data_IF_764396216060
#
_entry.id   IF_764396216060
#
_cell.length_a   1.000
_cell.length_b   1.000
_cell.length_c   1.000
_cell.angle_alpha   90.00
_cell.angle_beta   90.00
_cell.angle_gamma   90.00
#
_symmetry.space_group_name_H-M   'P 1'
#
loop_
_entity.id
_entity.type
_entity.pdbx_description
1 polymer ?
#
# COMPACT_ATOMS: atom_id res chain seq x y z
N UNK A 1 -23.14 19.62 6.79
CA UNK A 1 -22.33 18.94 8.14
C UNK A 1 -23.26 17.20 8.01
N UNK A 2 -24.36 17.25 8.16
CA UNK A 2 -24.86 15.68 8.34
C UNK A 2 -24.05 14.95 7.09
N UNK A 3 -24.28 15.07 6.06
CA UNK A 3 -23.54 14.10 4.99
C UNK A 3 -22.13 14.06 4.88
N UNK A 4 -21.13 14.78 5.44
CA UNK A 4 -19.89 14.40 5.46
C UNK A 4 -19.41 13.93 6.70
N UNK A 5 -20.32 13.68 7.75
CA UNK A 5 -20.40 13.16 8.96
C UNK A 5 -20.40 11.44 8.91
N UNK A 6 -21.38 11.69 7.73
CA UNK A 6 -22.20 10.01 7.49
C UNK A 6 -21.54 9.27 6.64
N UNK A 7 -20.74 10.20 5.66
CA UNK A 7 -19.85 9.49 4.91
C UNK A 7 -18.66 9.33 5.46
N UNK A 8 -17.30 10.30 6.21
CA UNK A 8 -16.94 9.51 6.63
C UNK A 8 -16.90 8.74 8.16
N UNK A 9 -18.07 8.60 8.35
CA UNK A 9 -18.36 7.27 9.05
C UNK A 9 -18.40 6.13 8.17
N UNK A 10 -19.22 5.46 7.39
CA UNK A 10 -19.34 4.91 6.43
C UNK A 10 -18.18 4.83 5.40
N UNK A 11 -16.56 5.27 5.18
CA UNK A 11 -16.00 5.29 5.22
C UNK A 11 -14.71 4.28 5.83
N UNK A 12 -15.29 4.97 7.50
CA UNK A 12 -13.82 4.31 8.40
C UNK A 12 -14.42 2.82 8.91
N UNK A 13 -16.22 2.89 8.51
CA UNK A 13 -16.54 1.27 8.71
C UNK A 13 -16.29 0.71 7.34
N UNK A 14 -16.02 0.77 6.30
CA UNK A 14 -15.51 0.14 5.16
C UNK A 14 -14.00 -0.24 5.26
N UNK A 15 -13.19 0.81 6.07
CA UNK A 15 -11.95 0.50 6.10
C UNK A 15 -11.52 -0.44 7.10
N UNK A 16 -12.70 -0.55 8.34
CA UNK A 16 -12.10 -1.37 9.56
C UNK A 16 -12.30 -2.66 9.28
N UNK A 17 -13.58 -2.72 8.22
CA UNK A 17 -14.08 -4.28 7.89
C UNK A 17 -12.65 -4.64 6.64
N UNK A 18 -12.22 -3.53 6.31
CA UNK A 18 -10.70 -4.22 5.09
C UNK A 18 -9.93 -4.74 5.55
N UNK A 19 -9.57 -3.87 6.91
CA UNK A 19 -8.26 -3.95 7.31
C UNK A 19 -8.27 -5.16 8.08
N UNK A 20 -9.84 -5.90 8.73
CA UNK A 20 -10.36 -7.07 9.59
C UNK A 20 -9.92 -8.48 8.50
N UNK A 21 -10.50 -8.22 7.36
CA UNK A 21 -10.29 -9.56 6.45
C UNK A 21 -9.29 -9.35 6.04
N UNK A 22 -8.53 -8.56 5.58
CA UNK A 22 -6.56 -9.05 5.75
C UNK A 22 -6.50 -9.45 6.61
N UNK A 23 -5.86 -8.90 7.53
CA UNK A 23 -5.77 -9.42 8.72
C UNK A 23 -5.89 -10.82 8.94
N UNK A 24 -7.08 -11.31 8.95
CA UNK A 24 -7.74 -12.59 9.18
C UNK A 24 -7.19 -13.37 8.10
N UNK A 25 -6.72 -13.01 6.90
CA UNK A 25 -6.04 -13.67 5.54
C UNK A 25 -4.80 -13.92 5.51
N UNK A 26 -3.45 -12.71 6.56
CA UNK A 26 -2.51 -12.62 6.18
C UNK A 26 -2.34 -13.47 7.96
N UNK A 27 -3.28 -13.87 8.79
CA UNK A 27 -2.97 -14.47 10.15
C UNK A 27 -3.01 -15.82 9.81
N UNK A 28 -4.03 -16.27 9.06
CA UNK A 28 -3.61 -17.57 8.40
C UNK A 28 -2.74 -18.40 7.76
N UNK A 29 -1.71 -16.98 7.06
CA UNK A 29 -1.10 -17.97 5.84
C UNK A 29 0.90 -18.16 6.99
N UNK A 30 1.03 -18.98 6.25
CA UNK A 30 2.26 -19.36 6.71
C UNK A 30 3.15 -19.21 5.19
N UNK A 31 4.19 -18.10 5.85
CA UNK A 31 5.23 -17.21 4.87
C UNK A 31 6.66 -17.11 5.11
N UNK A 32 7.13 -17.72 4.43
CA UNK A 32 8.58 -17.76 4.72
C UNK A 32 9.30 -16.66 3.70
N UNK A 33 10.06 -15.32 4.16
CA UNK A 33 9.62 -14.35 4.16
C UNK A 33 11.44 -13.65 3.94
N UNK A 34 12.07 -13.82 2.63
CA UNK A 34 13.63 -13.23 2.82
C UNK A 34 14.09 -12.04 3.10
N UNK A 35 14.51 -11.78 4.06
CA UNK A 35 15.73 -11.15 4.62
C UNK A 35 15.50 -9.62 3.92
N UNK A 36 16.43 -10.16 2.38
CA UNK A 36 16.41 -9.03 1.52
C UNK A 36 14.94 -8.86 1.00
N UNK A 37 13.87 -8.97 1.19
CA UNK A 37 12.70 -7.91 1.28
C UNK A 37 11.95 -7.24 1.89
N UNK A 38 12.43 -7.78 3.42
CA UNK A 38 11.97 -7.09 4.65
C UNK A 38 13.18 -5.30 4.91
N UNK A 39 14.51 -5.45 4.24
CA UNK A 39 15.25 -4.76 4.31
C UNK A 39 14.87 -3.85 3.20
N UNK A 40 14.20 -4.02 1.80
CA UNK A 40 14.10 -3.15 0.79
C UNK A 40 12.41 -2.37 1.41
N UNK A 41 12.08 -3.07 1.96
CA UNK A 41 10.71 -2.20 2.24
C UNK A 41 11.10 -1.16 3.54
N UNK A 42 11.81 -1.71 4.12
CA UNK A 42 11.91 -0.94 5.51
C UNK A 42 12.91 0.65 4.52
N UNK A 43 13.55 0.40 3.94
CA UNK A 43 14.76 1.34 2.91
C UNK A 43 13.35 2.33 2.59
N UNK A 44 12.02 1.61 1.43
CA UNK A 44 11.25 2.34 0.82
C UNK A 44 10.38 2.94 2.11
N UNK A 45 10.07 2.20 3.32
CA UNK A 45 9.29 3.12 4.19
C UNK A 45 10.16 4.46 4.68
N UNK A 46 11.34 4.24 4.90
CA UNK A 46 11.94 5.29 5.60
C UNK A 46 12.58 6.64 4.78
N UNK A 47 12.52 6.07 3.58
CA UNK A 47 12.34 6.86 2.70
C UNK A 47 11.45 7.90 2.10
N UNK A 48 9.96 7.19 1.99
CA UNK A 48 9.11 7.95 2.38
C UNK A 48 8.40 8.36 3.65
N UNK A 49 9.31 8.37 4.46
CA UNK A 49 9.46 8.98 5.74
C UNK A 49 9.64 10.60 5.80
N UNK A 50 11.04 10.23 5.04
CA UNK A 50 12.21 11.42 4.74
C UNK A 50 11.14 12.24 3.77
N UNK A 51 10.42 11.83 2.94
CA UNK A 51 10.26 12.68 1.82
C UNK A 51 8.95 13.59 2.83
N UNK A 52 7.87 12.99 3.68
CA UNK A 52 7.09 13.52 4.05
C UNK A 52 6.99 14.73 5.03
N UNK A 53 8.86 14.35 5.91
CA UNK A 53 8.96 15.47 6.85
C UNK A 53 9.49 16.52 5.96
N UNK A 54 10.49 16.12 4.92
CA UNK A 54 10.73 17.31 4.20
C UNK A 54 9.50 17.79 3.36
N UNK A 55 8.29 17.66 3.04
CA UNK A 55 7.33 18.32 2.48
C UNK A 55 6.61 19.41 3.93
N UNK A 56 6.84 18.77 5.14
CA UNK A 56 6.45 19.39 6.39
C UNK A 56 7.43 20.85 6.87
N UNK A 57 8.89 20.95 5.59
CA UNK A 57 9.40 21.39 6.47
C UNK A 57 10.70 21.29 7.26
N UNK A 58 10.82 19.78 8.07
CA UNK A 58 11.46 18.73 9.11
C UNK A 58 12.67 18.26 8.43
N UNK A 59 13.72 18.08 8.99
CA UNK A 59 14.56 17.00 8.26
C UNK A 59 14.64 16.14 9.23
N UNK A 60 14.80 14.80 9.05
CA UNK A 60 15.26 13.48 10.09
C UNK A 60 15.63 13.43 11.40
N UNK A 61 16.81 14.19 11.08
CA UNK A 61 17.94 14.58 12.25
C UNK A 61 16.96 15.06 13.47
N UNK A 62 16.26 16.35 13.00
CA UNK A 62 15.26 17.24 13.80
C UNK A 62 14.06 17.07 14.23
N UNK A 63 13.53 15.75 13.58
CA UNK A 63 12.81 14.72 14.54
C UNK A 63 13.09 14.59 15.35
N UNK A 64 14.24 13.45 15.03
CA UNK A 64 14.93 12.10 15.99
C UNK A 64 14.99 13.30 17.42
N UNK A 65 16.10 14.34 17.03
CA UNK A 65 16.09 15.17 18.21
C UNK A 65 14.87 15.83 19.26
N UNK A 66 13.34 16.39 18.19
CA UNK A 66 11.92 16.42 18.89
C UNK A 66 11.32 15.25 19.42
N UNK A 67 11.55 14.06 19.16
CA UNK A 67 10.83 12.14 19.63
C UNK A 67 11.48 11.58 20.26
N UNK A 68 12.83 12.34 20.71
CA UNK A 68 13.85 11.58 21.66
C UNK A 68 14.48 10.11 21.15
N UNK A 69 14.13 9.68 19.74
CA UNK A 69 14.21 8.65 19.16
C UNK A 69 15.83 8.74 18.24
N UNK A 70 16.18 7.60 17.96
CA UNK A 70 17.54 7.15 17.58
C UNK A 70 17.23 6.72 16.07
N UNK A 71 18.16 7.65 14.89
CA UNK A 71 18.03 6.22 13.53
C UNK A 71 17.71 5.02 13.61
N UNK A 72 18.35 4.33 14.77
CA UNK A 72 18.46 2.58 15.15
C UNK A 72 17.25 2.20 15.27
N UNK A 73 16.58 3.04 16.15
CA UNK A 73 15.73 2.54 17.12
C UNK A 73 14.08 2.81 15.58
N UNK A 74 14.49 4.03 15.10
CA UNK A 74 13.36 4.31 13.92
C UNK A 74 13.65 3.47 13.12
N UNK A 75 14.79 2.78 12.11
CA UNK A 75 15.20 1.86 11.54
C UNK A 75 14.62 0.21 11.77
N UNK A 76 14.69 0.06 13.17
CA UNK A 76 14.46 -1.37 13.87
C UNK A 76 12.43 -0.95 13.78
N UNK A 77 12.23 0.01 14.11
CA UNK A 77 10.85 -0.09 13.44
C UNK A 77 9.86 0.06 12.42
N UNK A 78 10.45 0.53 11.15
CA UNK A 78 10.32 0.46 9.91
C UNK A 78 10.48 -1.29 9.32
N UNK A 79 11.91 -1.80 10.26
CA UNK A 79 11.67 -3.10 9.72
C UNK A 79 10.66 -4.03 10.17
N UNK A 80 10.19 -3.25 11.52
CA UNK A 80 9.08 -4.44 12.02
C UNK A 80 8.14 -4.06 11.13
N UNK A 81 7.59 -3.15 10.66
CA UNK A 81 6.50 -2.28 9.80
C UNK A 81 6.07 -3.35 8.72
N UNK A 82 8.36 -3.11 7.82
CA UNK A 82 8.25 -3.43 6.91
C UNK A 82 7.54 -5.37 6.55
N UNK A 83 8.36 -5.68 7.53
CA UNK A 83 8.30 -7.61 7.43
C UNK A 83 6.86 -7.57 7.37
N UNK A 84 5.62 -7.05 8.34
CA UNK A 84 4.00 -6.98 8.40
C UNK A 84 3.64 -6.71 6.92
N UNK A 85 4.23 -5.67 6.16
CA UNK A 85 3.24 -5.14 4.94
C UNK A 85 4.17 -6.29 3.49
N UNK A 86 5.43 -6.64 3.74
CA UNK A 86 6.26 -7.66 3.30
C UNK A 86 5.54 -9.14 3.08
N UNK A 87 4.69 -9.33 4.08
CA UNK A 87 3.64 -10.43 4.71
C UNK A 87 2.35 -10.46 3.69
N UNK A 88 1.86 -9.40 3.77
CA UNK A 88 1.13 -8.32 3.67
C UNK A 88 0.77 -8.62 2.22
N UNK A 89 1.50 -8.28 1.80
CA UNK A 89 1.66 -8.39 -0.08
C UNK A 89 2.01 -9.48 -0.76
N UNK A 90 2.58 -10.00 0.06
CA UNK A 90 3.13 -11.64 -0.35
C UNK A 90 1.69 -12.33 -0.78
N UNK A 91 0.88 -12.42 0.50
CA UNK A 91 -0.40 -13.14 0.79
C UNK A 91 -1.35 -12.69 -0.19
N UNK A 92 -1.54 -11.17 -0.16
CA UNK A 92 -2.80 -10.96 -1.55
C UNK A 92 -2.04 -11.14 -2.93
N UNK A 93 -0.99 -10.86 -3.15
CA UNK A 93 -0.31 -11.79 -4.58
C UNK A 93 -0.83 -13.07 -4.51
N UNK A 94 -0.27 -14.00 -3.79
CA UNK A 94 -0.56 -15.47 -4.18
C UNK A 94 -2.37 -15.82 -3.62
N UNK A 95 -3.06 -14.80 -3.74
CA UNK A 95 -4.93 -14.90 -3.58
C UNK A 95 -5.10 -14.40 -5.01
N UNK A 96 -4.52 -13.04 -5.64
CA UNK A 96 -4.34 -12.87 -7.01
C UNK A 96 -4.04 -13.78 -7.78
N UNK A 97 -2.90 -14.49 -6.99
CA UNK A 97 -2.60 -15.79 -8.20
C UNK A 97 -3.45 -16.85 -8.19
N UNK A 98 -3.83 -17.33 -6.99
CA UNK A 98 -4.90 -18.49 -6.77
C UNK A 98 -6.28 -18.13 -7.27
N UNK A 99 -6.80 -16.92 -7.46
CA UNK A 99 -7.74 -16.40 -8.54
C UNK A 99 -7.59 -15.87 -9.56
N UNK A 100 -6.38 -16.26 -9.97
CA UNK A 100 -6.34 -15.36 -11.18
C UNK A 100 -6.09 -14.52 -12.36
N UNK A 101 -6.28 -13.50 -11.52
CA UNK A 101 -6.59 -12.16 -11.25
C UNK A 101 -6.09 -11.39 -11.61
N UNK A 102 -6.11 -11.18 -13.20
CA UNK A 102 -4.75 -10.29 -14.26
C UNK A 102 -5.55 -8.65 -14.22
N UNK A 103 -4.84 -7.58 -14.61
CA UNK A 103 -5.71 -6.22 -14.82
C UNK A 103 -5.65 -6.21 -16.24
N UNK A 104 -7.22 -6.03 -16.34
CA UNK A 104 -7.40 -5.93 -17.88
C UNK A 104 -6.20 -4.61 -18.70
N UNK A 105 -6.62 -3.88 -19.92
CA UNK A 105 -6.03 -2.96 -20.36
C UNK A 105 -6.72 -1.95 -20.10
N UNK A 106 -8.11 -2.21 -19.85
CA UNK A 106 -9.41 -0.92 -19.43
C UNK A 106 -8.43 -0.53 -17.94
N UNK A 107 -8.63 -1.25 -17.11
CA UNK A 107 -8.04 -1.01 -15.90
C UNK A 107 -6.54 -0.58 -15.28
N UNK A 108 -5.74 -0.88 -16.83
CA UNK A 108 -5.05 -0.02 -16.43
C UNK A 108 -4.79 1.60 -17.14
N UNK A 109 -5.72 1.86 -18.09
CA UNK A 109 -5.55 2.90 -18.97
C UNK A 109 -6.16 3.71 -17.95
N UNK A 110 -7.41 3.07 -17.20
CA UNK A 110 -8.21 4.16 -16.05
C UNK A 110 -7.03 4.53 -15.58
N UNK A 111 -6.61 3.36 -14.56
CA UNK A 111 -5.53 3.58 -13.44
C UNK A 111 -4.36 4.87 -14.16
N UNK A 112 -3.81 4.97 -15.13
CA UNK A 112 -3.07 5.99 -15.68
C UNK A 112 -3.31 7.53 -16.40
N UNK A 113 -5.05 7.42 -16.80
CA UNK A 113 -6.30 8.26 -16.27
C UNK A 113 -6.40 9.18 -15.25
N UNK A 114 -6.24 8.06 -14.10
CA UNK A 114 -6.39 9.45 -12.70
C UNK A 114 -5.07 9.79 -12.26
N UNK A 115 -4.16 9.14 -12.87
CA UNK A 115 -2.53 9.63 -12.19
C UNK A 115 -2.68 10.66 -12.89
N UNK A 116 -3.02 10.59 -14.56
CA UNK A 116 -2.68 11.98 -15.30
C UNK A 116 -3.06 13.26 -14.44
N UNK A 117 -4.44 13.13 -14.43
CA UNK A 117 -5.49 13.93 -13.47
C UNK A 117 -4.73 14.69 -12.48
N UNK A 118 -4.87 13.39 -11.39
CA UNK A 118 -4.08 13.95 -10.37
C UNK A 118 -2.60 14.65 -10.67
N UNK A 119 -2.13 14.34 -11.44
CA UNK A 119 -0.54 15.06 -11.85
C UNK A 119 -0.70 16.02 -12.28
N UNK A 120 -1.81 16.27 -13.52
CA UNK A 120 -1.96 17.00 -14.12
C UNK A 120 -1.15 17.64 -15.43
N UNK A 121 -0.32 15.44 -15.58
CA UNK A 121 0.37 15.59 -16.69
C UNK A 121 -0.90 14.61 -17.90
N UNK A 122 -0.22 14.86 -19.40
CA UNK A 122 -0.67 13.60 -20.23
C UNK A 122 -0.56 12.41 -19.84
N UNK A 123 -1.57 11.74 -20.58
CA UNK A 123 -1.52 10.40 -20.08
C UNK A 123 -0.18 9.29 -21.11
N UNK A 124 0.17 9.86 -21.82
CA UNK A 124 1.57 9.53 -22.78
C UNK A 124 2.68 10.10 -21.85
N UNK A 125 3.16 10.81 -21.23
CA UNK A 125 3.61 11.50 -19.98
C UNK A 125 3.61 10.55 -18.64
N UNK A 126 2.61 9.96 -17.99
CA UNK A 126 2.29 9.37 -16.99
C UNK A 126 3.10 7.88 -17.61
N UNK A 127 2.69 7.60 -18.79
CA UNK A 127 3.28 6.13 -19.06
C UNK A 127 4.71 6.37 -19.22
N UNK A 128 5.36 7.09 -19.95
CA UNK A 128 6.84 6.77 -20.27
C UNK A 128 7.37 7.67 -18.83
N UNK A 129 6.60 8.16 -17.40
CA UNK A 129 7.51 8.24 -16.64
C UNK A 129 7.41 6.93 -15.45
N UNK A 130 6.30 6.21 -15.59
CA UNK A 130 6.00 4.73 -14.83
C UNK A 130 7.50 3.99 -15.97
N UNK A 131 7.47 3.61 -17.15
CA UNK A 131 8.20 3.32 -17.80
C UNK A 131 7.98 1.57 -17.43
N UNK A 132 8.25 1.24 -16.71
CA UNK A 132 7.45 -0.14 -16.38
C UNK A 132 6.38 -0.46 -16.02
N UNK A 133 5.22 -1.06 -16.58
CA UNK A 133 4.18 -1.49 -16.03
C UNK A 133 3.77 -2.08 -15.20
N UNK A 134 4.69 -3.11 -14.44
CA UNK A 134 4.79 -4.03 -14.08
C UNK A 134 4.24 -3.90 -12.05
N UNK A 135 5.04 -2.30 -11.86
CA UNK A 135 4.32 -2.17 -10.17
C UNK A 135 2.76 -1.66 -10.46
N UNK A 136 2.52 -0.65 -11.47
CA UNK A 136 1.34 -0.48 -11.98
C UNK A 136 0.40 -1.82 -11.88
N UNK A 137 0.75 -2.71 -12.19
CA UNK A 137 0.18 -4.02 -12.47
C UNK A 137 -0.30 -4.84 -11.43
N UNK A 138 0.85 -4.74 -10.65
CA UNK A 138 1.14 -5.40 -9.42
C UNK A 138 0.04 -4.92 -8.37
N UNK A 139 -0.26 -3.47 -8.62
CA UNK A 139 -1.36 -2.61 -7.24
C UNK A 139 -2.40 -2.96 -7.91
N UNK A 140 -2.92 -3.24 -8.64
CA UNK A 140 -4.00 -3.15 -9.43
C UNK A 140 -4.97 -5.13 -9.45
N UNK A 141 -3.19 -5.84 -9.41
CA UNK A 141 -3.82 -7.04 -8.69
C UNK A 141 -4.11 -7.25 -7.36
N UNK A 142 -3.76 -6.63 -6.50
CA UNK A 142 -3.66 -6.34 -4.73
C UNK A 142 -4.89 -5.85 -4.73
N UNK A 143 -5.20 -5.02 -5.71
CA UNK A 143 -6.35 -3.61 -5.06
C UNK A 143 -7.34 -5.19 -5.68
N UNK A 144 -7.40 -5.56 -6.96
CA UNK A 144 -8.67 -6.67 -6.93
C UNK A 144 -9.00 -8.13 -5.92
N UNK A 145 -7.75 -8.34 -5.55
CA UNK A 145 -7.31 -9.65 -4.77
C UNK A 145 -7.98 -9.20 -3.45
N UNK A 146 -8.20 -7.39 -2.68
CA UNK A 146 -8.63 -7.23 -1.46
C UNK A 146 -10.34 -6.85 -1.69
N UNK A 147 -10.64 -7.11 -2.70
CA UNK A 147 -12.06 -6.48 -3.50
C UNK A 147 -12.57 -8.15 -3.27
N UNK A 148 -11.91 -9.08 -3.87
CA UNK A 148 -12.65 -10.45 -3.65
C UNK A 148 -12.32 -11.28 -2.50
N UNK A 149 -11.53 -11.04 -1.43
CA UNK A 149 -11.27 -11.42 -0.25
C UNK A 149 -12.59 -10.54 0.54
N UNK A 150 -12.98 -8.64 0.51
CA UNK A 150 -14.03 -8.38 0.87
C UNK A 150 -15.21 -8.93 0.69
N UNK A 151 -15.93 -9.32 -0.47
CA UNK A 151 -16.76 -10.31 -1.44
C UNK A 151 -16.82 -11.65 -0.66
N UNK A 152 -16.10 -12.33 -0.28
CA UNK A 152 -16.13 -13.57 0.05
C UNK A 152 -16.65 -13.72 1.89
N UNK A 153 -15.77 -12.54 2.16
CA UNK A 153 -16.32 -12.34 4.00
C UNK A 153 -17.26 -11.63 4.31
N UNK A 154 -18.30 -11.30 2.98
CA UNK A 154 -19.83 -10.55 2.99
C UNK A 154 -20.59 -11.96 2.97
N UNK A 155 -19.97 -12.56 2.37
CA UNK A 155 -20.98 -14.16 1.95
C UNK A 155 -21.40 -15.01 3.34
N UNK A 156 -21.68 -14.49 4.58
CA UNK A 156 -21.55 -15.61 5.56
C UNK A 156 -22.66 -15.01 6.51
#
# INVERSE_FOLDING_TARGET
>A
ISNRLQEAKKDSVAQAKQEEVIAKAVENAEVDIPHAMVHHEADHLMNHFAQDLQAQGLTPELYYQFTGQTEEAMHAQMEQDAEKRVKMNLVLEAIAEAENIEPTEEAIDEEISTLAEKYGMEKDAVRAALGDMSELKSDLKIRKAIDVLLDSAVEK
#
